data_IF_261646977676
#
_entry.id   IF_261646977676
#
_cell.length_a   1.000
_cell.length_b   1.000
_cell.length_c   1.000
_cell.angle_alpha   90.00
_cell.angle_beta   90.00
_cell.angle_gamma   90.00
#
_symmetry.space_group_name_H-M   'P 1'
#
loop_
_entity.id
_entity.type
_entity.pdbx_description
1 polymer ?
#
# COMPACT_ATOMS: atom_id res chain seq x y z
N UNK A 1 15.59 40.20 43.77
CA UNK A 1 14.20 39.52 43.22
C UNK A 1 13.51 39.14 44.87
N UNK A 2 12.72 39.57 45.84
CA UNK A 2 12.02 38.61 46.90
C UNK A 2 11.66 37.50 46.66
N UNK A 3 11.74 36.03 47.70
CA UNK A 3 11.49 35.31 47.64
C UNK A 3 10.44 34.97 49.09
N UNK A 4 9.52 34.74 48.76
CA UNK A 4 8.88 35.18 50.51
C UNK A 4 8.97 33.31 49.89
N UNK A 5 8.87 32.89 51.71
CA UNK A 5 8.84 31.43 51.55
C UNK A 5 7.57 30.32 51.97
N UNK A 6 7.02 29.23 51.70
CA UNK A 6 5.51 28.86 51.77
C UNK A 6 6.12 28.47 53.71
N UNK A 7 4.51 28.62 54.40
CA UNK A 7 4.64 28.12 55.44
C UNK A 7 4.94 26.30 55.62
N UNK A 8 4.56 25.74 54.67
CA UNK A 8 4.14 24.16 54.79
C UNK A 8 5.12 23.92 54.22
N UNK A 9 5.71 23.98 52.73
CA UNK A 9 6.16 23.23 51.74
C UNK A 9 7.90 23.89 51.98
N UNK A 10 9.31 23.00 52.55
CA UNK A 10 10.07 23.86 52.50
C UNK A 10 10.51 23.56 50.82
N UNK A 11 10.88 24.39 50.45
CA UNK A 11 11.68 24.94 48.79
C UNK A 11 10.36 25.16 48.52
N UNK A 12 9.13 25.47 48.43
CA UNK A 12 8.00 25.93 47.99
C UNK A 12 8.35 27.91 48.03
N UNK A 13 8.13 28.71 46.99
CA UNK A 13 8.36 30.53 47.16
C UNK A 13 7.26 30.95 46.57
N UNK A 14 6.47 31.55 46.83
CA UNK A 14 6.55 32.87 46.22
C UNK A 14 6.91 34.30 46.00
N UNK A 15 7.80 34.08 43.93
CA UNK A 15 8.45 35.04 43.87
C UNK A 15 7.82 36.01 43.17
N UNK A 16 8.18 37.97 43.79
CA UNK A 16 8.12 38.57 42.90
C UNK A 16 8.87 39.40 41.73
N UNK A 17 7.74 39.15 40.80
CA UNK A 17 8.39 40.04 39.20
C UNK A 17 7.63 41.32 39.45
N UNK A 18 8.12 42.00 38.00
CA UNK A 18 7.94 43.47 38.18
C UNK A 18 6.14 43.89 37.82
N UNK A 19 5.45 42.88 37.59
CA UNK A 19 4.07 43.14 37.57
C UNK A 19 2.86 41.95 38.72
N UNK A 20 3.44 41.10 38.94
CA UNK A 20 3.15 39.92 39.28
C UNK A 20 3.72 39.12 40.15
N UNK A 21 3.00 38.01 40.81
CA UNK A 21 3.77 37.15 41.75
C UNK A 21 3.49 35.68 41.49
N UNK A 22 4.83 34.61 41.03
CA UNK A 22 4.66 33.38 40.57
C UNK A 22 4.80 32.57 41.78
N UNK A 23 4.34 31.09 42.22
CA UNK A 23 4.94 30.10 42.73
C UNK A 23 6.11 29.33 41.88
N UNK A 24 7.19 29.43 42.99
CA UNK A 24 8.01 28.40 42.03
C UNK A 24 8.69 27.34 43.36
N UNK A 25 9.46 26.15 43.07
CA UNK A 25 9.77 25.33 43.54
C UNK A 25 11.71 25.66 43.55
N UNK A 26 12.67 25.94 44.74
CA UNK A 26 13.86 25.68 44.47
C UNK A 26 14.27 24.68 45.56
N UNK A 27 15.44 24.17 44.98
CA UNK A 27 16.25 22.82 45.77
C UNK A 27 17.38 22.24 44.69
N UNK A 28 18.01 21.80 45.32
CA UNK A 28 18.88 20.79 44.90
C UNK A 28 18.52 20.00 44.03
N UNK A 29 19.51 19.81 42.61
CA UNK A 29 18.92 18.27 41.88
C UNK A 29 19.79 17.12 42.37
N UNK A 30 19.19 15.97 43.05
CA UNK A 30 20.29 15.06 43.16
C UNK A 30 21.49 15.13 42.34
N UNK A 31 22.94 14.48 42.98
CA UNK A 31 23.98 14.40 41.64
C UNK A 31 24.47 15.76 41.27
N UNK A 32 23.45 16.96 41.30
CA UNK A 32 24.22 18.46 41.11
C UNK A 32 24.08 18.94 42.42
N UNK A 33 25.15 19.63 43.04
CA UNK A 33 24.84 20.38 43.93
C UNK A 33 25.03 22.16 43.68
N UNK A 34 23.93 22.71 41.98
CA UNK A 34 23.62 23.27 41.92
C UNK A 34 21.73 23.67 42.39
N UNK A 35 21.53 24.52 42.95
CA UNK A 35 19.95 24.82 43.48
C UNK A 35 19.53 24.86 41.65
N UNK A 36 18.58 24.07 41.81
CA UNK A 36 17.57 24.56 40.19
C UNK A 36 16.13 25.09 40.60
N UNK A 37 15.88 26.60 40.00
CA UNK A 37 14.17 27.04 40.33
C UNK A 37 13.28 26.44 39.21
N UNK A 38 12.56 25.70 39.26
CA UNK A 38 11.12 25.53 38.79
C UNK A 38 9.98 26.27 38.93
N UNK A 39 9.41 27.26 37.32
CA UNK A 39 8.26 27.96 38.00
C UNK A 39 6.86 27.08 38.11
N UNK A 40 6.35 27.17 38.89
CA UNK A 40 4.72 26.46 38.87
C UNK A 40 3.64 26.80 38.12
N UNK A 41 3.56 28.46 38.31
CA UNK A 41 2.62 29.04 37.58
C UNK A 41 1.96 30.67 38.24
N UNK A 42 1.44 31.72 37.55
CA UNK A 42 0.84 32.73 38.82
C UNK A 42 0.20 32.35 39.67
N UNK A 43 0.25 33.31 40.71
CA UNK A 43 -0.51 33.01 42.06
C UNK A 43 -1.87 33.50 42.19
N UNK A 44 -2.51 34.09 41.15
CA UNK A 44 -3.61 34.08 40.51
C UNK A 44 -4.49 32.97 39.84
N UNK A 45 -3.50 32.27 39.28
CA UNK A 45 -4.50 31.23 38.86
C UNK A 45 -4.28 29.91 39.44
N UNK A 46 -3.17 29.72 40.12
CA UNK A 46 -2.61 28.72 40.61
C UNK A 46 -2.83 29.10 42.19
N UNK A 47 -4.28 28.44 42.83
CA UNK A 47 -4.25 28.33 44.47
C UNK A 47 -3.04 27.82 45.47
N UNK A 48 -2.94 28.20 46.26
CA UNK A 48 -2.04 27.45 47.45
C UNK A 48 -1.92 26.48 47.83
N UNK A 49 -2.78 25.79 48.21
CA UNK A 49 -2.96 24.16 48.06
C UNK A 49 -2.45 23.94 46.82
N UNK A 50 -3.12 23.94 45.84
CA UNK A 50 -2.29 23.36 44.38
C UNK A 50 -1.08 23.33 43.93
N UNK A 51 -0.20 25.20 44.23
CA UNK A 51 1.22 25.15 44.77
C UNK A 51 1.88 24.45 44.69
N UNK A 52 1.38 23.99 46.54
CA UNK A 52 2.06 22.84 47.44
C UNK A 52 1.90 21.65 46.84
N UNK A 53 1.04 21.01 46.45
CA UNK A 53 1.00 20.02 45.63
C UNK A 53 2.31 19.91 44.26
N UNK A 54 2.13 20.85 43.83
CA UNK A 54 2.63 20.93 42.73
C UNK A 54 4.11 20.79 42.62
N UNK A 55 4.32 21.59 44.49
CA UNK A 55 5.72 21.53 44.65
C UNK A 55 6.01 20.23 45.23
N UNK A 56 5.38 19.90 46.05
CA UNK A 56 6.17 18.19 46.28
C UNK A 56 6.43 17.62 45.41
N UNK A 57 6.01 17.33 44.00
CA UNK A 57 5.63 16.70 42.81
C UNK A 57 7.00 16.90 41.99
N UNK A 58 7.32 18.46 41.82
CA UNK A 58 8.82 18.92 41.34
C UNK A 58 9.63 18.05 42.43
N UNK A 59 10.06 18.84 43.61
CA UNK A 59 10.60 18.26 44.77
C UNK A 59 11.01 16.97 44.45
N UNK A 60 9.99 15.98 44.39
CA UNK A 60 9.81 14.68 44.26
C UNK A 60 11.08 14.19 43.10
N UNK A 61 10.82 14.91 41.83
CA UNK A 61 11.67 14.79 40.60
C UNK A 61 13.05 15.16 40.64
N UNK A 62 13.27 16.21 41.53
CA UNK A 62 14.63 17.01 41.70
C UNK A 62 14.99 15.70 42.51
N UNK A 63 14.64 15.21 43.58
CA UNK A 63 15.43 14.23 44.41
C UNK A 63 15.98 12.75 43.95
N UNK A 64 14.93 12.54 42.57
CA UNK A 64 15.42 11.53 41.81
C UNK A 64 15.85 11.64 40.92
N UNK A 65 16.65 13.24 40.82
CA UNK A 65 17.94 13.51 40.04
C UNK A 65 17.63 14.08 37.98
N UNK A 66 16.00 14.11 38.40
CA UNK A 66 15.36 14.26 37.01
C UNK A 66 15.32 16.15 37.42
N UNK A 67 15.78 16.49 36.34
CA UNK A 67 15.17 18.48 36.05
C UNK A 67 14.37 18.57 35.60
N UNK A 68 12.69 19.05 36.06
CA UNK A 68 11.85 19.03 35.44
C UNK A 68 11.79 20.37 34.24
N UNK A 69 12.69 21.27 33.99
CA UNK A 69 13.00 22.37 33.36
C UNK A 69 13.76 21.63 32.04
N UNK A 70 14.57 20.89 32.31
CA UNK A 70 15.15 20.33 30.83
C UNK A 70 14.21 19.35 30.34
N UNK A 71 13.52 18.72 30.65
CA UNK A 71 12.26 18.03 30.55
C UNK A 71 11.21 19.10 29.16
N UNK A 72 10.70 19.99 30.15
CA UNK A 72 10.06 21.08 29.76
C UNK A 72 10.49 21.83 28.23
N UNK A 73 12.17 21.97 28.58
CA UNK A 73 13.00 22.77 27.19
C UNK A 73 12.67 21.59 26.25
N UNK A 74 13.12 20.52 26.52
CA UNK A 74 13.50 19.39 25.43
C UNK A 74 12.27 19.27 24.94
N UNK A 75 11.17 19.08 25.45
CA UNK A 75 9.65 18.89 24.71
C UNK A 75 9.26 20.15 24.52
N UNK A 76 9.78 21.46 24.93
CA UNK A 76 9.34 22.83 23.87
C UNK A 76 10.35 23.04 22.77
N UNK A 77 11.68 22.43 22.37
CA UNK A 77 12.91 22.64 21.76
C UNK A 77 11.88 21.28 20.41
N UNK A 78 12.08 20.32 21.00
CA UNK A 78 11.21 19.51 19.95
C UNK A 78 9.75 19.97 19.35
N UNK A 79 9.09 20.60 20.37
CA UNK A 79 7.71 20.99 19.44
C UNK A 79 8.34 22.50 18.57
N UNK A 80 9.21 22.92 18.18
CA UNK A 80 9.68 24.36 18.21
C UNK A 80 10.99 24.02 16.95
N UNK A 81 11.27 22.24 16.77
CA UNK A 81 12.29 22.34 16.20
C UNK A 81 11.89 22.43 14.47
N UNK A 82 11.61 23.04 13.61
CA UNK A 82 11.66 23.81 12.08
C UNK A 82 12.93 22.79 11.64
N UNK A 83 12.53 21.21 12.15
CA UNK A 83 13.49 19.73 11.03
C UNK A 83 12.79 19.83 9.91
N UNK A 84 12.72 18.96 8.92
CA UNK A 84 12.72 18.30 7.76
C UNK A 84 11.21 17.49 8.21
N UNK A 85 9.76 18.36 7.81
CA UNK A 85 8.77 18.20 8.08
C UNK A 85 8.66 16.88 7.08
N UNK A 86 7.27 15.86 7.08
CA UNK A 86 7.04 14.83 6.46
C UNK A 86 6.94 14.72 5.24
N UNK A 87 6.17 16.13 4.78
CA UNK A 87 5.60 16.49 3.96
C UNK A 87 7.07 16.73 2.59
N UNK A 88 8.24 17.66 3.33
CA UNK A 88 8.98 17.52 2.13
C UNK A 88 10.01 16.60 1.98
N UNK A 89 10.05 15.78 3.44
CA UNK A 89 10.65 14.62 3.44
C UNK A 89 10.13 13.34 2.18
N UNK A 90 8.77 13.37 1.76
CA UNK A 90 7.73 13.21 1.35
C UNK A 90 8.09 13.43 -0.66
N UNK A 91 8.25 14.59 -0.56
CA UNK A 91 8.36 14.80 -1.93
C UNK A 91 10.33 15.32 -2.62
N UNK A 92 11.25 15.13 -1.21
CA UNK A 92 12.43 14.52 -1.73
C UNK A 92 12.11 13.46 -2.26
N UNK A 93 12.06 12.82 -1.56
CA UNK A 93 11.44 10.83 -1.65
C UNK A 93 11.46 10.71 -2.92
N UNK A 94 10.13 11.69 -3.53
CA UNK A 94 9.60 11.25 -4.99
C UNK A 94 11.02 11.48 -6.14
N UNK A 95 11.82 13.37 -5.57
CA UNK A 95 12.35 13.81 -6.94
C UNK A 95 13.76 13.08 -6.71
N UNK A 96 14.10 12.14 -5.44
CA UNK A 96 15.36 11.38 -6.25
C UNK A 96 15.09 10.13 -6.51
N UNK A 97 14.19 9.73 -6.70
CA UNK A 97 13.48 8.63 -7.10
C UNK A 97 12.61 8.51 -8.91
N UNK A 98 13.45 8.04 -9.89
CA UNK A 98 12.66 7.53 -11.02
C UNK A 98 11.68 6.60 -11.13
N UNK A 99 10.29 7.45 -10.37
CA UNK A 99 9.36 6.71 -10.08
C UNK A 99 8.36 6.16 -11.66
N UNK A 100 7.44 5.16 -11.58
CA UNK A 100 6.39 5.22 -12.68
C UNK A 100 5.26 6.29 -12.16
N UNK A 101 4.48 6.88 -13.41
CA UNK A 101 3.26 7.78 -12.90
C UNK A 101 2.11 6.89 -12.09
N UNK A 102 2.24 5.41 -12.14
CA UNK A 102 1.65 5.30 -11.47
C UNK A 102 1.42 4.65 -10.01
N UNK A 103 2.90 4.61 -9.79
CA UNK A 103 3.87 4.45 -8.66
C UNK A 103 3.48 5.67 -7.37
N UNK A 104 4.18 6.53 -8.40
CA UNK A 104 3.92 7.78 -7.69
C UNK A 104 2.50 8.55 -7.22
N UNK A 105 1.56 8.30 -8.41
CA UNK A 105 -0.07 8.85 -7.92
C UNK A 105 -0.08 7.48 -6.39
N UNK A 106 0.33 6.35 -6.24
CA UNK A 106 -0.20 5.73 -5.49
C UNK A 106 0.40 5.81 -4.25
N UNK A 107 1.92 6.65 -4.23
CA UNK A 107 2.31 6.88 -3.10
C UNK A 107 1.30 8.04 -2.53
N UNK A 108 1.53 9.30 -3.39
CA UNK A 108 0.54 10.39 -2.93
C UNK A 108 -0.83 10.42 -2.40
N UNK A 109 -1.66 9.22 -2.79
CA UNK A 109 -2.82 8.83 -2.19
C UNK A 109 -2.75 7.98 -1.03
N UNK A 110 -1.70 7.39 -1.20
CA UNK A 110 -1.71 6.82 0.15
C UNK A 110 -1.15 7.52 1.31
N UNK A 111 -0.32 8.12 0.92
CA UNK A 111 0.57 9.08 2.06
C UNK A 111 -0.31 10.00 2.35
N UNK A 112 -1.10 10.98 1.60
CA UNK A 112 -2.53 11.40 2.17
C UNK A 112 -3.41 11.15 3.00
N UNK A 113 -4.34 9.83 2.44
CA UNK A 113 -4.91 9.10 3.29
C UNK A 113 -4.37 8.54 4.27
N UNK A 114 -3.40 8.38 4.64
CA UNK A 114 -2.52 7.83 6.15
C UNK A 114 -1.88 8.21 6.62
N UNK A 115 -1.46 9.77 6.46
CA UNK A 115 -0.26 10.66 6.96
C UNK A 115 -0.78 12.44 6.92
N UNK A 116 -2.08 12.19 6.38
CA UNK A 116 -2.18 13.73 6.29
C UNK A 116 -1.87 14.85 7.20
N UNK A 117 -2.58 14.13 8.27
CA UNK A 117 -2.31 14.92 9.99
C UNK A 117 -1.21 15.16 10.49
N UNK A 118 -0.21 13.86 9.74
CA UNK A 118 1.43 13.99 10.06
C UNK A 118 2.11 15.12 8.76
N UNK A 119 1.62 15.14 7.86
CA UNK A 119 2.24 16.09 6.85
C UNK A 119 3.25 17.10 7.71
N UNK A 120 2.91 18.12 8.19
CA UNK A 120 3.54 19.34 8.60
C UNK A 120 4.39 18.88 9.94
N UNK A 121 4.83 17.88 10.45
CA UNK A 121 5.19 17.46 11.67
C UNK A 121 6.58 17.04 11.13
N UNK A 122 7.66 17.35 11.84
CA UNK A 122 9.13 17.18 11.73
C UNK A 122 9.11 15.43 11.89
N UNK A 123 10.16 15.28 10.59
CA UNK A 123 10.37 13.43 10.91
C UNK A 123 11.04 12.81 11.79
N UNK A 124 11.76 14.08 13.06
CA UNK A 124 12.59 13.48 14.15
C UNK A 124 11.50 13.45 15.56
N UNK A 125 10.30 13.86 15.10
CA UNK A 125 9.29 13.90 16.21
C UNK A 125 8.30 13.11 16.08
N UNK A 126 8.61 11.74 15.10
CA UNK A 126 7.98 10.72 14.39
C UNK A 126 8.21 9.43 15.70
N UNK A 127 7.32 8.91 16.71
CA UNK A 127 7.96 8.23 17.53
C UNK A 127 7.20 7.01 17.12
N UNK A 128 8.18 6.01 18.17
CA UNK A 128 7.66 4.37 17.66
C UNK A 128 6.39 3.98 18.26
N UNK A 129 5.99 4.80 19.27
CA UNK A 129 4.90 4.50 19.86
C UNK A 129 3.36 5.33 18.43
N UNK A 130 4.30 6.49 18.28
CA UNK A 130 3.13 7.03 17.44
C UNK A 130 2.88 6.09 16.03
N UNK A 131 4.04 5.35 15.15
CA UNK A 131 4.10 4.60 13.99
C UNK A 131 2.86 3.52 14.27
N UNK A 132 3.31 2.79 15.36
CA UNK A 132 2.23 1.72 16.36
C UNK A 132 0.84 2.51 16.08
N UNK A 133 0.35 3.40 16.55
CA UNK A 133 -1.13 3.91 17.11
C UNK A 133 -1.38 4.09 16.13
N UNK A 134 -0.93 4.23 14.92
CA UNK A 134 -1.06 4.93 13.11
C UNK A 134 -1.27 3.62 12.48
N UNK A 135 -0.51 2.56 12.38
CA UNK A 135 -0.71 1.49 12.24
C UNK A 135 -2.14 0.57 12.77
N UNK A 136 -2.41 0.66 14.02
CA UNK A 136 -3.60 -0.01 14.45
C UNK A 136 -5.13 1.07 14.33
N UNK A 137 -4.46 2.27 13.99
CA UNK A 137 -5.91 3.48 13.37
C UNK A 137 -5.97 3.18 12.33
N UNK A 138 -5.15 2.76 11.30
CA UNK A 138 -5.50 2.69 10.05
C UNK A 138 -6.54 1.53 10.02
N UNK A 139 -5.82 0.18 10.64
CA UNK A 139 -6.72 -0.78 10.61
C UNK A 139 -8.26 -0.88 10.77
N UNK A 140 -7.91 -0.10 12.16
CA UNK A 140 -9.85 0.32 12.62
C UNK A 140 -10.56 0.24 12.03
N UNK A 141 -10.20 1.99 11.24
CA UNK A 141 -10.95 2.80 10.34
C UNK A 141 -11.21 2.26 9.13
N UNK A 142 -10.45 1.64 8.39
CA UNK A 142 -11.02 1.16 7.46
C UNK A 142 -12.14 -0.44 7.65
N UNK A 143 -11.71 -1.23 8.94
CA UNK A 143 -12.38 -2.16 9.60
C UNK A 143 -13.91 -1.53 9.44
N UNK A 144 -14.23 -0.50 10.35
CA UNK A 144 -15.27 0.36 10.38
C UNK A 144 -16.40 0.95 9.59
N UNK A 145 -15.38 1.22 8.14
CA UNK A 145 -16.08 2.51 6.82
C UNK A 145 -16.60 1.13 6.03
N UNK A 146 -15.89 -0.16 5.69
CA UNK A 146 -16.27 -0.98 4.92
C UNK A 146 -17.95 -1.70 5.08
N UNK A 147 -18.42 -1.81 3.94
CA UNK A 147 -19.75 -2.24 4.25
C UNK A 147 -19.47 -3.71 3.25
N UNK A 148 -17.91 -4.19 2.67
CA UNK A 148 -18.01 -5.28 1.70
C UNK A 148 -17.80 -6.59 2.56
N UNK A 149 -18.10 -7.90 2.33
CA UNK A 149 -17.87 -9.13 3.42
C UNK A 149 -16.49 -8.90 3.25
N UNK A 150 -15.61 -9.10 4.56
CA UNK A 150 -14.46 -9.53 4.78
C UNK A 150 -13.72 -10.67 4.08
N UNK A 151 -12.64 -10.49 3.16
CA UNK A 151 -12.15 -11.87 2.67
C UNK A 151 -10.51 -12.74 3.23
N UNK A 152 -10.11 -13.16 2.59
CA UNK A 152 -9.07 -13.83 2.81
C UNK A 152 -8.15 -12.99 4.08
N UNK A 153 -7.71 -11.55 4.15
CA UNK A 153 -7.27 -11.10 5.08
C UNK A 153 -7.95 -10.20 6.07
N UNK A 154 -8.06 -10.06 7.52
CA UNK A 154 -8.53 -8.69 8.18
C UNK A 154 -8.40 -7.50 7.66
N UNK A 155 -9.42 -6.73 7.28
CA UNK A 155 -10.16 -5.43 6.76
C UNK A 155 -8.90 -4.34 7.36
N UNK A 156 -8.49 -3.38 6.48
CA UNK A 156 -7.10 -2.40 6.49
C UNK A 156 -5.95 -3.58 6.39
N UNK A 157 -5.59 -4.55 7.23
CA UNK A 157 -4.47 -4.73 7.13
C UNK A 157 -3.12 -4.42 5.98
N UNK A 158 -3.65 -4.90 4.75
CA UNK A 158 -3.19 -5.21 3.61
C UNK A 158 -2.74 -3.21 3.14
N UNK A 159 -3.60 -2.49 3.66
CA UNK A 159 -3.22 -0.91 3.01
C UNK A 159 -2.60 -0.33 4.60
N UNK A 160 -2.76 -0.61 5.70
CA UNK A 160 -2.14 -0.29 6.98
C UNK A 160 -0.58 -1.17 6.80
N UNK A 161 -0.19 -2.24 6.29
CA UNK A 161 1.07 -2.80 5.74
C UNK A 161 1.76 -1.76 4.65
N UNK A 162 0.76 -1.21 3.56
CA UNK A 162 1.90 -0.54 2.60
C UNK A 162 1.95 0.72 3.04
N UNK A 163 0.92 1.83 4.02
CA UNK A 163 0.87 2.66 4.27
C UNK A 163 2.52 2.84 4.79
N UNK A 164 2.63 1.62 6.11
CA UNK A 164 3.99 1.60 6.79
C UNK A 164 5.03 1.19 6.00
N UNK A 165 5.43 0.46 4.64
CA UNK A 165 6.40 0.60 4.10
C UNK A 165 6.59 2.03 2.91
N UNK A 166 5.85 2.63 2.46
CA UNK A 166 6.24 4.03 2.30
C UNK A 166 6.71 5.03 2.97
N UNK A 167 5.97 5.03 4.71
CA UNK A 167 6.68 5.46 5.26
C UNK A 167 8.10 5.20 5.89
N UNK A 168 8.39 3.73 5.74
CA UNK A 168 9.38 3.29 5.97
C UNK A 168 10.48 3.47 4.89
N UNK A 169 10.29 4.02 3.75
CA UNK A 169 10.73 4.23 2.54
C UNK A 169 11.11 5.89 2.67
N UNK A 170 10.24 6.26 2.43
CA UNK A 170 10.77 7.77 3.15
C UNK A 170 11.89 8.14 4.20
N UNK A 171 11.17 7.99 5.29
CA UNK A 171 11.88 8.23 6.66
C UNK A 171 13.69 7.32 6.11
N UNK A 172 13.51 6.19 5.20
CA UNK A 172 14.84 5.64 5.39
C UNK A 172 15.97 6.29 4.45
N UNK A 173 15.41 7.60 3.32
CA UNK A 173 16.39 8.42 3.13
C UNK A 173 17.22 9.49 3.84
N UNK A 174 16.40 9.75 4.75
CA UNK A 174 17.18 10.66 5.87
C UNK A 174 17.67 9.79 7.23
N UNK A 175 18.07 8.30 7.07
CA UNK A 175 18.70 7.60 7.99
C UNK A 175 19.88 8.04 8.66
N UNK A 176 20.62 8.10 7.45
CA UNK A 176 22.35 8.71 7.39
C UNK A 176 22.81 10.38 7.54
N UNK A 177 21.21 10.94 7.05
CA UNK A 177 21.63 12.72 6.93
C UNK A 177 21.92 13.11 8.18
N UNK A 178 22.45 14.12 8.37
CA UNK A 178 23.00 14.95 9.34
C UNK A 178 22.42 16.49 9.07
N UNK A 179 21.99 17.11 9.99
CA UNK A 179 21.77 18.72 10.24
C UNK A 179 22.78 19.45 10.02
N UNK A 180 22.89 21.00 9.53
CA UNK A 180 23.80 21.87 9.83
C UNK A 180 24.36 22.03 11.05
N UNK A 181 24.26 21.19 11.85
CA UNK A 181 25.11 20.97 13.02
C UNK A 181 25.90 19.62 13.53
N UNK A 182 25.79 18.75 12.25
CA UNK A 182 26.16 17.23 12.45
C UNK A 182 25.24 16.34 13.48
N UNK A 183 24.36 17.05 13.81
CA UNK A 183 23.20 15.89 14.14
C UNK A 183 22.57 15.16 13.29
N UNK A 184 22.31 13.45 13.67
CA UNK A 184 21.01 12.95 12.69
C UNK A 184 20.38 13.69 12.81
N UNK A 185 19.38 13.72 11.64
CA UNK A 185 18.11 14.12 11.08
C UNK A 185 16.93 13.21 12.11
N UNK A 186 17.60 11.74 11.88
CA UNK A 186 16.75 10.33 12.35
C UNK A 186 17.41 10.20 13.62
N UNK A 187 17.74 10.57 15.38
CA UNK A 187 18.86 10.47 15.80
C UNK A 187 18.37 8.71 16.44
N UNK A 188 17.26 8.19 16.60
CA UNK A 188 16.66 7.30 17.30
C UNK A 188 16.44 5.78 16.18
N UNK A 189 17.20 6.62 14.76
CA UNK A 189 16.66 5.58 13.85
C UNK A 189 14.98 5.57 12.90
N UNK A 190 15.20 4.89 12.42
CA UNK A 190 13.46 4.64 11.27
C UNK A 190 12.41 4.45 12.49
N UNK A 191 11.75 5.51 13.00
CA UNK A 191 10.54 4.96 14.36
C UNK A 191 9.49 3.25 13.42
N UNK A 192 9.64 3.36 11.80
CA UNK A 192 8.65 1.95 11.56
C UNK A 192 9.56 0.80 11.30
N UNK A 193 10.76 0.49 12.40
CA UNK A 193 11.56 -0.78 12.14
C UNK A 193 10.64 -0.90 13.60
N UNK A 194 9.34 -0.28 14.52
CA UNK A 194 8.92 -1.04 15.82
C UNK A 194 7.92 -2.14 15.00
N UNK A 195 7.31 -1.83 14.03
CA UNK A 195 6.66 -2.95 13.22
C UNK A 195 7.02 -4.39 13.32
N UNK A 196 8.78 -4.09 12.89
CA UNK A 196 9.71 -5.73 13.15
C UNK A 196 9.80 -6.37 14.18
N UNK A 197 10.21 -5.21 15.33
CA UNK A 197 10.91 -5.60 16.53
C UNK A 197 10.04 -5.99 17.48
N UNK A 198 8.81 -5.69 17.04
CA UNK A 198 7.36 -5.84 18.43
C UNK A 198 6.60 -7.15 17.63
N UNK A 199 7.04 -7.64 16.54
CA UNK A 199 6.60 -8.46 15.69
C UNK A 199 4.81 -8.47 15.24
N UNK A 200 4.43 -7.41 14.98
CA UNK A 200 3.23 -6.74 15.06
C UNK A 200 2.55 -7.21 13.60
N UNK A 201 3.42 -7.45 12.49
CA UNK A 201 2.92 -7.84 11.44
C UNK A 201 2.41 -9.11 11.10
N UNK A 202 1.17 -9.73 10.78
CA UNK A 202 0.87 -10.40 10.78
C UNK A 202 1.07 -10.59 8.87
N UNK A 203 1.59 -11.96 8.78
CA UNK A 203 1.18 -12.63 7.41
C UNK A 203 0.24 -12.33 6.50
N UNK A 204 0.16 -11.77 5.23
CA UNK A 204 -0.76 -11.42 4.53
C UNK A 204 -0.97 -12.72 3.79
N UNK A 205 -2.36 -13.85 4.10
CA UNK A 205 -2.50 -15.17 3.34
C UNK A 205 -3.02 -14.84 1.59
N UNK A 206 -2.15 -15.16 0.43
CA UNK A 206 -2.38 -15.41 -0.26
C UNK A 206 -4.19 -15.66 -1.05
N UNK A 207 -4.49 -15.32 -2.13
CA UNK A 207 -5.70 -15.84 -2.28
C UNK A 207 -5.28 -16.69 -3.48
N UNK A 208 -6.36 -17.71 -3.17
CA UNK A 208 -5.86 -19.43 -3.69
C UNK A 208 -7.02 -19.49 -5.06
N UNK A 209 -8.30 -18.93 -4.91
CA UNK A 209 -9.63 -19.01 -5.63
C UNK A 209 -9.48 -19.45 -7.23
N UNK A 210 -9.89 -20.38 -8.00
CA UNK A 210 -9.67 -20.62 -9.50
C UNK A 210 -10.69 -21.21 -9.79
N UNK A 211 -11.54 -21.24 -11.40
CA UNK A 211 -12.21 -21.70 -11.22
C UNK A 211 -12.02 -23.26 -11.93
N UNK A 212 -13.33 -23.51 -11.06
CA UNK A 212 -13.33 -25.36 -11.23
C UNK A 212 -14.20 -25.98 -12.42
N UNK A 213 -13.65 -26.75 -12.53
CA UNK A 213 -14.16 -27.17 -14.49
C UNK A 213 -15.70 -27.15 -14.40
N UNK A 214 -16.86 -27.65 -13.76
CA UNK A 214 -18.03 -26.89 -14.18
C UNK A 214 -18.00 -25.75 -14.00
N UNK A 215 -17.59 -24.61 -13.35
CA UNK A 215 -17.67 -23.32 -13.22
C UNK A 215 -16.70 -22.72 -14.99
N UNK A 216 -16.04 -23.47 -15.22
CA UNK A 216 -15.10 -23.15 -16.34
C UNK A 216 -16.00 -23.47 -17.60
N UNK A 217 -16.73 -24.02 -18.04
CA UNK A 217 -17.84 -25.20 -18.76
C UNK A 217 -18.82 -24.17 -18.93
N UNK A 218 -19.49 -23.40 -17.65
CA UNK A 218 -20.97 -22.41 -17.67
C UNK A 218 -20.17 -20.95 -18.50
N UNK A 219 -18.92 -20.87 -17.73
CA UNK A 219 -18.41 -19.91 -18.94
C UNK A 219 -18.18 -19.55 -20.36
N UNK A 220 -17.65 -20.62 -20.62
CA UNK A 220 -16.98 -20.99 -21.84
C UNK A 220 -18.46 -20.63 -22.28
N UNK A 221 -19.39 -22.06 -22.34
CA UNK A 221 -20.67 -21.89 -22.87
C UNK A 221 -21.22 -20.98 -22.93
N UNK A 222 -21.33 -19.81 -22.18
CA UNK A 222 -21.99 -18.26 -21.87
C UNK A 222 -21.49 -17.46 -22.90
N UNK A 223 -20.29 -17.51 -22.92
CA UNK A 223 -19.48 -16.60 -24.04
C UNK A 223 -19.45 -16.70 -25.70
N UNK A 224 -19.69 -18.12 -25.74
CA UNK A 224 -19.29 -18.39 -27.05
C UNK A 224 -21.14 -18.16 -26.92
N UNK A 225 -22.43 -18.49 -26.99
CA UNK A 225 -23.40 -18.43 -26.84
C UNK A 225 -23.41 -16.55 -27.56
N UNK A 226 -22.75 -15.79 -26.67
CA UNK A 226 -23.42 -14.20 -27.00
C UNK A 226 -22.44 -14.07 -28.60
N UNK A 227 -21.76 -14.34 -29.41
CA UNK A 227 -21.82 -14.33 -30.38
C UNK A 227 -22.88 -14.75 -31.73
N UNK A 228 -24.43 -15.44 -30.84
CA UNK A 228 -25.67 -16.11 -32.05
C UNK A 228 -25.98 -14.74 -31.82
N UNK A 229 -27.04 -14.63 -33.10
CA UNK A 229 -28.14 -13.64 -33.45
C UNK A 229 -28.80 -13.28 -32.30
N UNK A 230 -29.06 -14.83 -31.87
CA UNK A 230 -30.82 -14.82 -31.16
C UNK A 230 -30.31 -14.80 -29.58
N UNK A 231 -29.09 -14.44 -29.37
CA UNK A 231 -28.38 -14.15 -28.00
C UNK A 231 -29.62 -12.81 -27.21
N UNK A 232 -30.53 -13.97 -26.65
CA UNK A 232 -31.22 -12.33 -25.84
C UNK A 232 -30.49 -12.36 -24.31
N UNK A 233 -29.54 -12.42 -23.70
CA UNK A 233 -28.84 -12.18 -22.37
C UNK A 233 -28.18 -11.48 -22.25
N UNK A 234 -27.84 -10.86 -20.99
CA UNK A 234 -27.41 -9.28 -20.84
C UNK A 234 -25.91 -9.25 -21.30
N UNK A 235 -24.97 -10.03 -21.46
CA UNK A 235 -23.48 -10.20 -21.48
C UNK A 235 -23.28 -9.29 -22.95
N UNK A 236 -22.71 -7.81 -22.73
CA UNK A 236 -22.32 -7.34 -24.40
C UNK A 236 -21.10 -8.35 -24.80
N UNK A 237 -21.60 -8.80 -26.36
CA UNK A 237 -20.54 -9.47 -27.38
C UNK A 237 -18.34 -8.43 -27.01
N UNK A 238 -18.40 -7.29 -27.25
CA UNK A 238 -17.29 -7.13 -26.47
C UNK A 238 -16.91 -7.78 -24.96
N UNK A 239 -17.84 -7.44 -23.82
CA UNK A 239 -17.43 -7.81 -22.56
C UNK A 239 -17.50 -9.39 -22.72
N UNK A 240 -17.73 -10.17 -23.77
CA UNK A 240 -17.46 -11.64 -23.46
C UNK A 240 -16.10 -11.92 -24.13
N UNK A 241 -15.78 -11.17 -25.32
CA UNK A 241 -14.80 -11.32 -25.75
C UNK A 241 -13.34 -11.07 -25.22
N UNK A 242 -13.68 -10.22 -24.46
CA UNK A 242 -13.06 -9.58 -23.49
C UNK A 242 -12.64 -10.51 -22.19
N UNK A 243 -13.72 -11.07 -21.39
CA UNK A 243 -13.43 -12.10 -20.51
C UNK A 243 -12.81 -13.39 -21.27
N UNK A 244 -13.01 -13.80 -22.72
CA UNK A 244 -12.78 -14.88 -23.29
C UNK A 244 -10.97 -15.11 -23.25
N UNK A 245 -10.36 -13.77 -23.81
CA UNK A 245 -8.89 -13.35 -23.89
C UNK A 245 -8.56 -13.62 -22.63
N UNK A 246 -9.55 -13.03 -21.58
CA UNK A 246 -8.29 -12.86 -20.01
C UNK A 246 -8.39 -14.68 -19.66
N UNK A 247 -9.11 -15.08 -20.49
CA UNK A 247 -9.28 -17.13 -19.84
C UNK A 247 -8.64 -17.83 -20.28
N UNK A 248 -8.60 -17.31 -21.85
CA UNK A 248 -7.66 -18.43 -22.28
C UNK A 248 -5.92 -17.64 -22.51
N UNK A 249 -5.64 -16.69 -22.52
CA UNK A 249 -4.09 -16.44 -22.54
C UNK A 249 -3.96 -15.94 -21.22
N UNK A 250 -4.51 -15.75 -19.71
CA UNK A 250 -3.99 -15.74 -18.83
C UNK A 250 -3.71 -14.40 -18.68
N UNK A 251 -3.78 -13.35 -19.31
CA UNK A 251 -2.84 -12.17 -19.46
C UNK A 251 -3.27 -11.37 -18.38
N UNK A 252 -2.66 -10.07 -17.68
CA UNK A 252 -3.35 -9.28 -17.20
C UNK A 252 -4.72 -8.78 -17.49
N UNK A 253 -5.24 -8.08 -16.65
CA UNK A 253 -6.28 -7.43 -17.00
C UNK A 253 -6.17 -6.24 -18.14
N UNK A 254 -4.99 -4.95 -17.56
CA UNK A 254 -4.36 -4.20 -18.23
C UNK A 254 -3.83 -4.44 -19.71
N UNK A 255 -2.97 -5.63 -19.55
CA UNK A 255 -2.47 -6.45 -20.66
C UNK A 255 -3.11 -6.81 -21.85
N UNK A 256 -4.41 -7.61 -21.46
CA UNK A 256 -5.58 -7.24 -22.26
C UNK A 256 -6.18 -5.94 -22.80
N UNK A 257 -6.50 -5.27 -21.94
CA UNK A 257 -7.43 -4.43 -22.18
C UNK A 257 -6.31 -3.11 -23.21
N UNK A 258 -4.93 -2.92 -22.97
CA UNK A 258 -4.40 -2.49 -23.59
C UNK A 258 -3.55 -2.65 -25.05
N UNK A 259 -4.16 -4.43 -25.58
CA UNK A 259 -3.95 -4.93 -26.65
C UNK A 259 -4.10 -3.64 -27.55
N UNK A 260 -2.64 -3.31 -28.71
CA UNK A 260 -2.99 -2.62 -29.65
C UNK A 260 -3.24 -3.53 -31.04
N UNK A 261 -4.06 -2.90 -32.01
CA UNK A 261 -4.14 -3.62 -33.12
C UNK A 261 -3.12 -3.92 -34.53
N UNK A 262 -1.74 -2.98 -34.08
CA UNK A 262 -0.50 -3.00 -34.96
C UNK A 262 0.22 -3.86 -34.18
N UNK A 263 0.14 -4.36 -32.74
CA UNK A 263 0.79 -5.46 -32.07
C UNK A 263 0.18 -7.22 -32.19
N UNK A 264 -0.77 -6.77 -33.11
CA UNK A 264 -1.93 -8.37 -33.94
C UNK A 264 -1.25 -8.61 -35.32
N UNK A 265 -0.46 -9.44 -35.55
CA UNK A 265 -0.32 -10.87 -36.84
C UNK A 265 -0.98 -11.43 -36.91
N UNK A 266 -1.22 -12.36 -37.83
CA UNK A 266 -2.10 -13.53 -38.25
C UNK A 266 -1.48 -14.55 -37.39
N UNK A 267 -0.36 -14.84 -36.69
CA UNK A 267 -0.08 -15.58 -36.13
C UNK A 267 0.37 -15.61 -34.37
N UNK A 268 0.53 -14.63 -34.03
CA UNK A 268 0.67 -14.34 -33.10
C UNK A 268 0.20 -12.71 -32.61
N UNK A 269 0.35 -12.48 -31.42
CA UNK A 269 -0.23 -10.87 -30.34
C UNK A 269 0.98 -10.94 -29.42
N UNK A 270 1.41 -9.22 -29.73
CA UNK A 270 2.47 -8.87 -28.89
C UNK A 270 1.85 -7.99 -27.40
N UNK A 271 1.98 -8.10 -26.13
CA UNK A 271 1.32 -7.23 -25.10
C UNK A 271 2.79 -6.64 -24.38
N UNK A 272 3.05 -5.41 -25.11
CA UNK A 272 3.72 -4.63 -24.70
C UNK A 272 3.86 -4.18 -23.07
N UNK A 273 4.90 -4.73 -22.56
CA UNK A 273 5.07 -4.60 -20.42
C UNK A 273 6.01 -2.98 -20.72
N UNK A 274 5.37 -1.90 -20.58
CA UNK A 274 6.28 -0.39 -20.17
C UNK A 274 6.81 -1.00 -18.89
N UNK A 275 6.07 -1.82 -18.21
CA UNK A 275 6.85 -2.32 -16.50
C UNK A 275 7.77 -2.64 -16.84
N UNK A 276 8.29 -3.82 -17.20
CA UNK A 276 9.69 -4.61 -17.16
C UNK A 276 10.81 -4.40 -18.67
N UNK A 277 10.19 -3.89 -19.34
CA UNK A 277 10.73 -3.73 -20.66
C UNK A 277 10.96 -5.08 -21.67
N UNK A 278 9.98 -6.14 -21.02
CA UNK A 278 10.05 -6.90 -22.05
C UNK A 278 9.13 -7.43 -22.60
N UNK A 279 9.07 -7.22 -23.94
CA UNK A 279 7.89 -6.97 -24.74
C UNK A 279 7.84 -8.85 -24.54
N UNK A 280 6.18 -9.30 -24.69
CA UNK A 280 5.89 -10.40 -24.11
C UNK A 280 4.62 -11.16 -25.53
N UNK A 281 5.05 -11.63 -26.44
CA UNK A 281 4.22 -12.64 -27.53
C UNK A 281 3.86 -13.48 -27.40
N UNK A 282 2.82 -13.48 -27.97
CA UNK A 282 1.82 -14.81 -27.36
C UNK A 282 1.05 -15.36 -28.90
N UNK A 283 1.51 -16.73 -29.17
CA UNK A 283 0.84 -17.32 -30.42
C UNK A 283 -0.62 -17.10 -30.30
N UNK A 284 -1.71 -16.38 -31.57
CA UNK A 284 -2.58 -16.87 -32.17
C UNK A 284 -3.68 -18.13 -32.18
N UNK A 285 -4.45 -18.70 -31.80
CA UNK A 285 -5.57 -19.90 -31.71
C UNK A 285 -6.54 -19.44 -32.31
N UNK A 286 -7.18 -20.41 -32.98
CA UNK A 286 -8.55 -20.34 -33.82
C UNK A 286 -9.42 -19.55 -33.37
N UNK A 287 -10.12 -19.66 -31.72
CA UNK A 287 -10.89 -19.22 -31.15
C UNK A 287 -10.03 -17.62 -30.69
N UNK A 288 -9.30 -17.09 -30.67
CA UNK A 288 -8.25 -16.05 -30.71
C UNK A 288 -8.63 -15.02 -31.93
N UNK A 289 -8.39 -15.92 -32.75
CA UNK A 289 -8.78 -15.25 -34.33
C UNK A 289 -10.03 -14.29 -34.71
N UNK A 290 -10.92 -15.12 -34.11
CA UNK A 290 -12.28 -14.96 -34.13
C UNK A 290 -12.58 -13.58 -33.35
N UNK A 291 -12.12 -13.72 -32.08
CA UNK A 291 -12.12 -12.46 -31.08
C UNK A 291 -11.43 -10.94 -32.02
N UNK A 292 -10.16 -11.56 -32.62
CA UNK A 292 -9.55 -10.64 -33.28
C UNK A 292 -10.40 -9.71 -33.91
N UNK A 293 -10.59 -10.70 -35.27
CA UNK A 293 -11.34 -10.05 -36.23
C UNK A 293 -12.82 -9.51 -36.00
N UNK A 294 -13.59 -9.69 -34.78
CA UNK A 294 -14.78 -9.74 -34.63
C UNK A 294 -14.17 -8.11 -33.36
N UNK A 295 -13.48 -7.50 -33.02
CA UNK A 295 -13.01 -6.75 -32.15
C UNK A 295 -12.61 -5.66 -33.48
N UNK A 296 -11.85 -6.01 -34.38
CA UNK A 296 -11.23 -5.01 -35.25
C UNK A 296 -11.83 -3.85 -35.61
N UNK A 297 -11.22 -2.99 -35.66
CA UNK A 297 -11.92 -1.59 -35.69
C UNK A 297 -10.91 -0.37 -36.36
N UNK A 298 -11.05 1.18 -36.55
CA UNK A 298 -10.51 1.97 -36.74
C UNK A 298 -9.17 2.59 -35.58
N UNK A 299 -9.51 2.10 -34.23
CA UNK A 299 -9.25 2.70 -33.37
C UNK A 299 -7.60 1.79 -33.45
N UNK A 300 -6.30 2.50 -32.67
CA UNK A 300 -5.12 2.33 -32.28
C UNK A 300 -5.57 0.78 -31.06
N UNK A 301 -6.66 0.55 -30.38
CA UNK A 301 -7.01 -0.31 -29.42
C UNK A 301 -7.69 -1.65 -29.84
N UNK A 302 -7.36 -2.66 -30.04
CA UNK A 302 -8.34 -3.60 -30.26
C UNK A 302 -9.50 -3.41 -29.20
N UNK A 303 -9.53 -3.06 -28.06
CA UNK A 303 -10.99 -2.86 -27.21
C UNK A 303 -10.98 -1.10 -27.21
N UNK A 304 -11.36 -0.57 -28.16
CA UNK A 304 -11.37 1.00 -28.31
C UNK A 304 -12.29 1.45 -27.38
N UNK A 305 -12.57 2.49 -26.44
CA UNK A 305 -13.03 3.02 -25.79
C UNK A 305 -13.37 4.53 -26.33
N UNK A 306 -14.30 5.78 -25.85
CA UNK A 306 -14.40 6.93 -26.09
C UNK A 306 -13.40 8.40 -26.60
N UNK A 307 -12.98 8.95 -27.58
CA UNK A 307 -11.85 9.86 -27.98
C UNK A 307 -10.63 9.11 -27.84
N UNK A 308 -10.33 8.09 -28.46
CA UNK A 308 -9.25 7.62 -28.90
C UNK A 308 -8.29 6.52 -28.21
N UNK A 309 -9.71 6.73 -26.72
CA UNK A 309 -8.66 6.11 -25.07
C UNK A 309 -9.24 4.56 -25.63
N UNK A 310 -8.55 3.58 -24.73
CA UNK A 310 -8.51 2.30 -24.78
C UNK A 310 -10.24 2.07 -23.68
N UNK A 311 -10.84 1.36 -24.36
CA UNK A 311 -11.97 0.97 -23.11
C UNK A 311 -12.00 0.30 -21.84
N UNK A 312 -12.52 0.98 -20.96
CA UNK A 312 -12.07 0.84 -19.76
C UNK A 312 -12.15 -0.98 -18.79
N UNK A 313 -13.54 -1.83 -19.98
CA UNK A 313 -13.61 -2.66 -19.28
C UNK A 313 -13.59 -3.33 -18.03
N UNK A 314 -13.65 -2.12 -17.09
CA UNK A 314 -14.00 -2.24 -15.73
C UNK A 314 -15.27 -3.03 -14.68
N UNK A 315 -16.28 -2.98 -16.03
CA UNK A 315 -17.57 -3.57 -15.30
C UNK A 315 -17.65 -5.35 -16.20
N UNK A 316 -16.98 -5.47 -17.42
CA UNK A 316 -16.96 -6.35 -18.03
C UNK A 316 -17.03 -7.67 -16.88
N UNK A 317 -15.98 -8.19 -16.33
CA UNK A 317 -16.00 -8.83 -15.28
C UNK A 317 -17.20 -9.13 -14.39
N UNK A 318 -17.37 -8.07 -13.63
CA UNK A 318 -18.66 -7.80 -13.12
C UNK A 318 -19.87 -8.23 -13.80
N UNK A 319 -20.25 -7.98 -15.04
CA UNK A 319 -21.30 -8.17 -15.73
C UNK A 319 -21.51 -9.73 -16.10
N UNK A 320 -20.19 -10.40 -16.75
CA UNK A 320 -20.24 -11.58 -16.99
C UNK A 320 -20.91 -12.44 -15.50
N UNK A 321 -19.57 -12.37 -14.24
CA UNK A 321 -19.72 -13.04 -13.22
C UNK A 321 -21.39 -12.85 -12.30
N UNK A 322 -21.61 -11.73 -12.95
CA UNK A 322 -23.35 -11.58 -12.90
C UNK A 322 -24.46 -12.55 -13.40
N UNK A 323 -23.95 -11.82 -14.52
CA UNK A 323 -25.07 -12.85 -15.70
C UNK A 323 -25.21 -14.09 -15.91
N UNK A 324 -23.88 -15.38 -15.20
CA UNK A 324 -23.94 -16.78 -15.02
C UNK A 324 -23.87 -16.90 -13.11
N UNK A 325 -24.26 -15.93 -12.47
CA UNK A 325 -24.51 -16.17 -11.04
C UNK A 325 -23.17 -16.95 -10.45
N UNK A 326 -22.11 -16.59 -11.21
CA UNK A 326 -20.28 -16.73 -10.48
C UNK A 326 -19.46 -16.08 -10.19
N UNK A 327 -18.93 -15.85 -9.04
CA UNK A 327 -18.27 -14.86 -8.43
C UNK A 327 -16.66 -15.21 -8.89
N UNK A 328 -15.88 -14.56 -9.68
CA UNK A 328 -14.74 -14.43 -10.08
C UNK A 328 -14.34 -12.87 -10.17
N UNK A 329 -12.95 -12.82 -11.04
CA UNK A 329 -12.04 -12.04 -10.90
C UNK A 329 -10.73 -12.25 -12.17
N UNK A 330 -10.67 -11.06 -12.75
CA UNK A 330 -9.21 -11.56 -13.76
C UNK A 330 -8.23 -12.13 -12.82
N UNK A 331 -7.78 -12.38 -11.53
CA UNK A 331 -7.31 -12.66 -11.01
C UNK A 331 -7.28 -13.97 -10.56
N UNK A 332 -8.51 -14.25 -10.79
CA UNK A 332 -8.87 -15.92 -10.58
C UNK A 332 -8.81 -16.42 -11.79
N UNK A 333 -9.75 -16.07 -12.91
CA UNK A 333 -9.20 -16.45 -14.53
C UNK A 333 -7.73 -16.89 -14.48
N UNK A 334 -6.97 -15.56 -14.58
CA UNK A 334 -5.32 -15.92 -14.79
C UNK A 334 -4.65 -16.99 -13.89
N UNK A 335 -5.07 -17.26 -12.27
CA UNK A 335 -5.07 -18.33 -11.85
C UNK A 335 -5.68 -19.74 -12.45
N UNK A 336 -6.79 -19.83 -12.99
CA UNK A 336 -7.38 -20.79 -13.54
C UNK A 336 -6.09 -21.38 -15.16
N UNK A 337 -6.04 -20.38 -15.45
CA UNK A 337 -5.06 -20.65 -16.65
C UNK A 337 -3.85 -21.28 -15.90
N UNK A 338 -3.19 -20.91 -14.98
CA UNK A 338 -2.32 -20.86 -14.23
C UNK A 338 -2.11 -23.02 -14.14
N UNK A 339 -3.42 -22.97 -13.22
CA UNK A 339 -3.77 -24.42 -12.34
C UNK A 339 -4.26 -25.16 -13.96
N UNK A 340 -5.26 -24.83 -14.74
CA UNK A 340 -5.38 -25.64 -16.06
C UNK A 340 -3.84 -26.20 -16.82
N UNK A 341 -2.86 -25.34 -17.17
CA UNK A 341 -1.87 -25.36 -17.68
C UNK A 341 -0.91 -26.43 -16.56
N UNK A 342 -0.83 -26.73 -15.12
CA UNK A 342 -0.70 -27.82 -14.12
C UNK A 342 -1.10 -28.73 -14.80
N UNK A 343 -2.56 -29.07 -14.75
CA UNK A 343 -3.19 -30.05 -14.72
C UNK A 343 -2.91 -30.59 -15.85
N UNK A 344 -2.21 -30.53 -17.39
CA UNK A 344 -1.65 -30.55 -18.01
C UNK A 344 -0.49 -31.25 -18.12
N UNK A 345 0.77 -30.83 -17.29
CA UNK A 345 1.65 -31.47 -16.99
C UNK A 345 2.58 -30.63 -17.21
N UNK A 346 2.62 -29.05 -17.82
CA UNK A 346 3.30 -27.90 -17.81
C UNK A 346 4.24 -27.90 -16.86
N UNK A 347 5.52 -27.28 -16.85
CA UNK A 347 6.35 -26.77 -16.06
C UNK A 347 6.25 -25.56 -15.09
N UNK A 348 6.56 -25.22 -14.06
CA UNK A 348 6.53 -24.49 -13.10
C UNK A 348 6.85 -23.52 -14.00
N UNK A 349 7.95 -23.58 -14.70
CA UNK A 349 8.93 -22.76 -15.02
C UNK A 349 7.95 -22.29 -17.23
N UNK A 350 7.23 -23.23 -17.71
CA UNK A 350 6.68 -22.72 -18.73
C UNK A 350 5.13 -22.27 -18.34
N UNK A 351 4.42 -22.51 -17.36
CA UNK A 351 3.89 -21.49 -16.98
C UNK A 351 3.92 -20.59 -16.57
N UNK A 352 5.22 -19.93 -15.93
CA UNK A 352 5.56 -18.84 -15.51
C UNK A 352 6.03 -17.89 -16.73
N UNK A 353 6.37 -18.54 -17.73
CA UNK A 353 6.44 -18.06 -19.04
C UNK A 353 5.12 -17.29 -19.87
N UNK A 354 4.49 -18.31 -19.96
CA UNK A 354 2.84 -18.51 -20.00
C UNK A 354 2.34 -17.02 -19.56
N UNK A 355 2.21 -16.99 -18.20
CA UNK A 355 2.07 -16.02 -17.22
C UNK A 355 2.97 -14.50 -17.22
N UNK A 356 3.71 -14.71 -18.12
CA UNK A 356 4.95 -13.15 -17.78
C UNK A 356 5.50 -12.64 -16.32
N UNK A 357 5.35 -13.66 -15.41
CA UNK A 357 6.05 -13.63 -14.37
C UNK A 357 7.59 -13.75 -14.15
N UNK A 358 7.90 -12.95 -13.49
CA UNK A 358 9.67 -13.11 -12.74
C UNK A 358 10.02 -14.02 -11.93
N UNK A 359 10.23 -15.17 -12.34
CA UNK A 359 11.18 -16.25 -11.35
C UNK A 359 11.96 -15.70 -10.33
N UNK A 360 11.48 -16.50 -8.85
CA UNK A 360 11.91 -15.75 -7.56
C UNK A 360 13.56 -16.30 -7.34
N UNK A 361 13.85 -17.75 -7.65
CA UNK A 361 14.80 -18.26 -7.08
C UNK A 361 15.30 -19.52 -8.01
N UNK A 362 15.99 -19.10 -9.50
CA UNK A 362 16.44 -19.99 -10.44
C UNK A 362 17.81 -19.29 -11.36
N UNK A 363 19.06 -19.92 -10.69
CA UNK A 363 20.08 -19.98 -11.82
C UNK A 363 19.86 -21.21 -12.89
N UNK A 364 18.90 -20.63 -13.78
CA UNK A 364 18.87 -21.34 -15.11
C UNK A 364 19.29 -20.95 -16.31
N UNK A 365 20.00 -20.87 -17.03
CA UNK A 365 20.39 -20.80 -18.32
C UNK A 365 19.88 -20.46 -19.15
N UNK A 366 19.93 -19.22 -20.38
CA UNK A 366 19.05 -19.63 -21.54
C UNK A 366 18.47 -20.54 -22.31
N UNK A 367 17.07 -20.66 -21.82
CA UNK A 367 16.47 -21.24 -22.41
C UNK A 367 15.51 -19.96 -23.09
N UNK A 368 15.51 -20.36 -24.59
CA UNK A 368 14.86 -19.09 -25.18
C UNK A 368 13.25 -19.22 -25.59
N UNK A 369 12.71 -18.37 -25.43
CA UNK A 369 10.96 -18.48 -25.59
C UNK A 369 10.51 -18.71 -26.52
N UNK A 370 10.66 -20.08 -27.16
CA UNK A 370 9.42 -20.55 -28.47
C UNK A 370 8.02 -20.26 -28.38
N UNK A 371 7.42 -19.60 -29.39
CA UNK A 371 6.44 -19.58 -29.31
C UNK A 371 5.59 -20.91 -29.67
N UNK A 372 6.49 -22.56 -29.96
CA UNK A 372 5.85 -23.05 -29.91
C UNK A 372 5.16 -24.08 -28.30
N UNK A 373 6.33 -23.60 -27.47
CA UNK A 373 5.79 -24.00 -26.48
C UNK A 373 4.95 -23.49 -25.43
N UNK A 374 4.01 -21.56 -26.10
CA UNK A 374 3.09 -20.97 -25.75
C UNK A 374 1.81 -21.83 -26.22
N UNK A 375 1.95 -22.21 -27.61
CA UNK A 375 0.29 -22.59 -28.58
C UNK A 375 -0.10 -23.37 -27.80
N UNK A 376 0.41 -24.61 -27.28
CA UNK A 376 -0.27 -26.15 -26.80
C UNK A 376 -0.86 -25.52 -25.40
N UNK A 377 -0.03 -24.86 -24.42
CA UNK A 377 -1.32 -24.49 -23.24
C UNK A 377 -2.50 -23.45 -23.41
N UNK A 378 -2.27 -22.33 -24.78
CA UNK A 378 -3.50 -22.10 -25.27
C UNK A 378 -4.44 -22.74 -25.81
N UNK A 379 -4.11 -23.60 -26.20
CA UNK A 379 -5.18 -24.52 -27.17
C UNK A 379 -6.01 -25.64 -26.29
N UNK A 380 -5.40 -25.64 -24.84
CA UNK A 380 -5.89 -26.23 -23.79
C UNK A 380 -7.41 -26.01 -23.43
N UNK A 381 -7.63 -24.56 -23.10
CA UNK A 381 -9.06 -23.78 -23.15
C UNK A 381 -9.85 -23.58 -23.98
N UNK A 382 -9.46 -24.34 -25.22
CA UNK A 382 -10.37 -24.80 -26.20
C UNK A 382 -10.93 -26.10 -26.25
N UNK A 383 -9.90 -26.91 -25.95
CA UNK A 383 -10.40 -28.40 -25.58
C UNK A 383 -10.86 -29.41 -25.15
N UNK A 384 -11.26 -28.71 -24.11
CA UNK A 384 -12.16 -28.98 -23.08
C UNK A 384 -13.32 -29.56 -23.31
N UNK A 385 -13.97 -29.14 -24.78
CA UNK A 385 -15.71 -29.67 -25.44
C UNK A 385 -15.50 -30.58 -26.36
N UNK A 386 -14.10 -30.75 -27.02
CA UNK A 386 -13.82 -31.47 -27.70
C UNK A 386 -13.50 -33.01 -27.43
N UNK A 387 -13.06 -33.35 -26.20
CA UNK A 387 -13.89 -34.59 -25.62
C UNK A 387 -14.76 -34.98 -25.11
N UNK A 388 -15.65 -33.88 -25.35
CA UNK A 388 -17.30 -34.58 -24.13
C UNK A 388 -18.30 -34.54 -25.85
N UNK A 389 -18.18 -33.97 -26.86
CA UNK A 389 -18.79 -34.61 -27.43
C UNK A 389 -18.18 -35.14 -28.87
N UNK A 390 -17.59 -36.44 -28.80
CA UNK A 390 -17.66 -37.15 -29.76
C UNK A 390 -18.44 -37.55 -30.42
N UNK A 391 -18.89 -36.55 -31.30
CA UNK A 391 -19.34 -36.72 -33.04
C UNK A 391 -18.85 -35.91 -34.21
#
# INVERSE_FOLDING_TARGET
MLFTPDKQVKGLYKKQRATDFVWVVRAKQRGINKPVTVTLGRTNVISVRDARRLAKENLLLLAQGENPNQKRRAKLEAENFKGITLKEAFNDYLELRSLKPSTEKSYKQVVTRCFGDWLDRPISNISREDVLKKYQSIQRRIKTRSKRPEKTNPRGLAEAKKAMRYLNAILNTYLNDTDEKGNRVLPNGNPVAVLKDKRVRSRLKPRVRYLKQAERETLYEELTRTAHPEYKGKIKPREADFVFLLMVSGLRFDEARLLRQEDITVTTYTVKDIKNNQDYTLPITLPLKKIFERNSNDSEWLFAGRNGKPASMSNAIKNVSTAIGIKFSAHDLRRTAATIAAEHGYSSDQISRLLNQKQKNVTQEYVQKTLAMLKAPLLIFVRVKEKVLGE
#
